data_IF_338298357213
#
_entry.id   IF_338298357213
#
_cell.length_a   1.000
_cell.length_b   1.000
_cell.length_c   1.000
_cell.angle_alpha   90.00
_cell.angle_beta   90.00
_cell.angle_gamma   90.00
#
_symmetry.space_group_name_H-M   'P 1'
#
loop_
_entity.id
_entity.type
_entity.pdbx_description
1 polymer ?
#
# COMPACT_ATOMS: atom_id res chain seq x y z
N UNK A 1 -11.84 4.50 8.78
CA UNK A 1 -10.16 4.42 7.75
C UNK A 1 -9.89 2.92 7.97
N UNK A 2 -9.59 2.37 9.07
CA UNK A 2 -9.30 0.38 9.63
C UNK A 2 -10.84 0.23 8.77
N UNK A 3 -12.23 0.43 9.38
CA UNK A 3 -13.31 -0.47 9.13
C UNK A 3 -13.58 -0.54 7.57
N UNK A 4 -13.54 0.27 6.81
CA UNK A 4 -14.01 0.92 5.51
C UNK A 4 -12.97 0.14 4.60
N UNK A 5 -11.85 0.25 4.13
CA UNK A 5 -10.88 -0.20 3.18
C UNK A 5 -9.89 -1.86 3.21
N UNK A 6 -10.07 -2.04 4.33
CA UNK A 6 -9.50 -3.22 5.04
C UNK A 6 -10.32 -4.34 4.95
N UNK A 7 -11.95 -4.16 5.11
CA UNK A 7 -12.52 -5.43 5.71
C UNK A 7 -13.47 -5.51 4.50
N UNK A 8 -13.07 -5.02 3.14
CA UNK A 8 -13.63 -5.35 1.59
C UNK A 8 -12.97 -6.85 1.63
N UNK A 9 -13.63 -7.85 1.12
CA UNK A 9 -13.12 -9.05 1.13
C UNK A 9 -12.16 -9.25 -0.38
N UNK A 10 -12.50 -8.95 -1.60
CA UNK A 10 -11.65 -8.97 -2.39
C UNK A 10 -10.25 -8.19 -2.24
N UNK A 11 -9.98 -7.36 -1.23
CA UNK A 11 -9.14 -6.61 -0.82
C UNK A 11 -8.23 -7.08 0.19
N UNK A 12 -8.82 -8.28 1.16
CA UNK A 12 -8.28 -8.83 1.88
C UNK A 12 -7.99 -9.79 1.61
N UNK A 13 -8.44 -10.73 0.32
CA UNK A 13 -8.07 -11.33 -0.49
C UNK A 13 -7.07 -11.35 -1.02
N UNK A 14 -6.95 -10.54 -1.44
CA UNK A 14 -5.97 -10.30 -2.51
C UNK A 14 -4.36 -9.98 -1.72
N UNK A 15 -4.37 -9.24 -0.66
CA UNK A 15 -3.43 -9.00 0.48
C UNK A 15 -2.80 -10.31 1.20
N UNK A 16 -3.93 -10.82 1.30
CA UNK A 16 -3.48 -12.56 2.20
C UNK A 16 -2.80 -12.88 0.68
N UNK A 17 -3.24 -13.20 -0.27
CA UNK A 17 -2.77 -14.36 -1.38
C UNK A 17 -1.02 -13.52 -1.89
N UNK A 18 -1.40 -12.16 -2.54
CA UNK A 18 0.04 -11.35 -3.50
C UNK A 18 0.80 -10.93 -2.81
N UNK A 19 0.54 -10.23 -0.97
CA UNK A 19 1.33 -9.54 -0.65
C UNK A 19 1.76 -10.37 0.79
N UNK A 20 2.76 -9.67 1.69
CA UNK A 20 2.97 -9.51 3.08
C UNK A 20 2.62 -8.40 3.83
N UNK A 21 1.96 -8.41 4.45
CA UNK A 21 0.73 -7.48 5.39
C UNK A 21 1.84 -7.47 7.03
N UNK A 22 2.05 -6.38 7.01
CA UNK A 22 2.70 -6.22 8.15
C UNK A 22 2.36 -4.33 8.73
N UNK A 23 1.82 -4.94 10.55
CA UNK A 23 1.08 -3.78 10.94
C UNK A 23 2.08 -3.54 11.53
N UNK A 24 2.67 -2.26 11.98
CA UNK A 24 3.25 -1.69 12.97
C UNK A 24 2.25 -0.54 14.01
N UNK A 25 2.77 -0.75 15.24
CA UNK A 25 2.41 0.37 16.71
C UNK A 25 3.56 1.14 16.32
N UNK A 26 3.40 2.51 15.93
CA UNK A 26 4.21 3.36 16.02
C UNK A 26 4.57 4.23 17.40
N UNK A 27 3.27 4.07 18.22
CA UNK A 27 3.76 4.39 19.88
C UNK A 27 4.88 3.40 20.43
N UNK A 28 5.02 2.30 19.98
CA UNK A 28 5.83 1.38 20.50
C UNK A 28 7.20 1.50 20.04
N UNK A 29 7.01 1.38 18.40
CA UNK A 29 8.22 1.20 17.77
C UNK A 29 8.83 2.64 16.93
N UNK A 30 8.90 3.26 17.89
CA UNK A 30 9.50 4.76 17.61
C UNK A 30 10.52 4.68 16.46
N UNK A 31 11.58 3.64 16.66
CA UNK A 31 12.71 3.87 15.59
C UNK A 31 12.31 3.34 14.32
N UNK A 32 11.13 2.98 14.15
CA UNK A 32 10.65 2.23 13.05
C UNK A 32 10.32 3.27 12.06
N UNK A 33 9.16 4.36 12.55
CA UNK A 33 8.55 5.12 12.75
C UNK A 33 9.05 6.59 11.92
N UNK A 34 10.70 6.54 12.83
CA UNK A 34 11.38 7.50 12.48
C UNK A 34 12.07 7.02 11.09
N UNK A 35 12.74 5.86 10.99
CA UNK A 35 13.62 5.40 9.87
C UNK A 35 12.69 5.11 8.39
N UNK A 36 11.16 5.53 8.40
CA UNK A 36 10.05 5.29 7.65
C UNK A 36 9.21 6.88 7.22
N UNK A 37 10.02 7.56 8.31
CA UNK A 37 9.80 8.83 8.15
C UNK A 37 8.05 9.47 8.83
N UNK A 38 7.67 8.26 9.47
CA UNK A 38 6.31 8.61 9.43
C UNK A 38 5.66 9.57 10.63
N UNK A 39 5.21 10.36 9.53
CA UNK A 39 4.33 12.22 10.11
C UNK A 39 2.78 12.16 10.73
N UNK A 40 2.14 11.52 10.33
CA UNK A 40 0.86 11.66 10.42
C UNK A 40 0.72 9.85 9.88
N UNK A 41 -0.75 9.70 11.02
CA UNK A 41 -1.31 8.16 10.74
C UNK A 41 -2.76 8.54 10.72
N UNK A 42 -3.23 7.17 9.96
CA UNK A 42 -2.62 6.50 9.23
C UNK A 42 -1.33 6.56 8.12
N UNK A 43 -0.54 5.47 7.74
CA UNK A 43 -0.10 5.77 7.01
C UNK A 43 0.73 4.36 6.55
N UNK A 44 0.43 3.88 5.05
CA UNK A 44 0.92 2.54 4.62
C UNK A 44 1.98 2.51 3.75
N UNK A 45 3.05 1.75 4.34
CA UNK A 45 4.41 1.91 2.96
C UNK A 45 4.28 0.32 2.27
N UNK A 46 5.00 0.49 1.00
CA UNK A 46 5.23 -0.33 0.06
C UNK A 46 6.43 -0.60 0.06
N UNK A 47 6.96 -1.68 0.46
CA UNK A 47 8.25 -2.36 0.06
C UNK A 47 8.66 -3.42 -1.06
N UNK A 48 9.78 -3.23 -1.37
CA UNK A 48 10.46 -4.47 -2.15
C UNK A 48 10.80 -5.36 -1.11
N UNK A 49 10.93 -6.99 -1.49
CA UNK A 49 11.22 -8.35 -0.58
C UNK A 49 12.42 -8.24 0.23
N UNK A 50 14.05 -6.92 -0.49
CA UNK A 50 14.90 -6.87 0.10
C UNK A 50 14.67 -5.44 1.15
N UNK A 51 13.49 -5.15 1.21
CA UNK A 51 13.38 -3.75 2.30
C UNK A 51 13.34 -2.62 1.57
N UNK A 52 13.87 -2.14 0.15
CA UNK A 52 13.67 -1.26 -0.79
C UNK A 52 12.52 -0.39 -0.54
N UNK A 53 12.33 0.71 -0.61
CA UNK A 53 11.06 1.73 -0.29
C UNK A 53 10.96 1.81 -1.31
N UNK A 54 9.10 1.09 -1.64
CA UNK A 54 8.65 1.82 -2.93
C UNK A 54 8.04 3.60 -3.04
N UNK A 55 6.86 3.24 -2.52
CA UNK A 55 6.20 4.16 -1.74
C UNK A 55 5.70 4.69 -0.58
N UNK A 56 4.85 5.64 0.32
CA UNK A 56 3.94 5.62 0.68
C UNK A 56 3.00 6.40 0.82
N UNK A 57 1.81 6.04 1.37
CA UNK A 57 0.17 6.55 0.80
C UNK A 57 0.11 7.16 2.67
N UNK A 58 0.06 8.26 3.07
CA UNK A 58 -0.41 8.84 3.72
C UNK A 58 -2.09 8.95 4.02
N UNK A 59 -2.67 8.56 5.12
CA UNK A 59 -4.37 8.76 4.99
C UNK A 59 -5.01 7.97 4.71
N UNK A 60 -6.33 8.55 4.30
CA UNK A 60 -7.42 7.20 3.76
C UNK A 60 -7.14 7.31 2.29
N UNK A 61 -7.54 6.13 1.94
CA UNK A 61 -7.54 5.54 0.23
C UNK A 61 -8.97 5.07 -0.02
N UNK A 62 -9.47 5.28 -0.92
CA UNK A 62 -10.66 4.77 -1.09
C UNK A 62 -10.68 3.27 -1.77
N UNK A 63 -11.45 2.53 -1.50
CA UNK A 63 -11.47 1.17 -1.43
C UNK A 63 -10.54 0.72 -2.97
N UNK A 64 -11.42 1.25 -3.99
CA UNK A 64 -11.52 0.88 -5.54
C UNK A 64 -9.88 1.19 -5.50
N UNK A 65 -9.82 2.73 -5.41
CA UNK A 65 -8.15 3.54 -6.00
C UNK A 65 -7.13 2.20 -4.88
N UNK A 66 -7.40 2.10 -4.14
CA UNK A 66 -6.01 0.96 -3.37
C UNK A 66 -6.11 -0.24 -3.92
N UNK A 67 -7.06 -1.02 -4.05
CA UNK A 67 -6.76 -2.13 -4.75
C UNK A 67 -5.90 -2.14 -6.27
N UNK A 68 -6.62 -0.76 -7.03
CA UNK A 68 -5.43 -0.44 -8.49
C UNK A 68 -4.31 -0.06 -7.67
N UNK A 69 -3.79 0.53 -7.20
CA UNK A 69 -2.61 0.45 -6.66
C UNK A 69 -1.71 -0.57 -5.66
N UNK A 70 -2.99 -1.58 -5.04
CA UNK A 70 -1.66 -3.03 -4.80
C UNK A 70 -1.93 -3.62 -6.48
N UNK A 71 -3.09 -3.69 -6.96
CA UNK A 71 -2.60 -4.61 -8.16
C UNK A 71 -1.47 -3.65 -8.94
N UNK A 72 -1.03 -2.48 -9.24
CA UNK A 72 0.19 -1.65 -9.76
C UNK A 72 1.57 -1.95 -9.23
N UNK A 73 1.50 -2.47 -7.67
CA UNK A 73 2.66 -2.49 -6.72
C UNK A 73 2.75 -3.95 -6.84
N UNK A 74 1.60 -5.02 -7.38
CA UNK A 74 1.94 -6.47 -7.30
C UNK A 74 2.61 -6.72 -8.85
N UNK A 75 2.01 -6.24 -9.92
CA UNK A 75 1.92 -6.24 -10.96
C UNK A 75 3.93 -5.89 -11.58
N UNK A 76 4.71 -4.91 -10.25
CA UNK A 76 5.70 -4.58 -10.57
C UNK A 76 5.50 -3.01 -11.80
N UNK A 77 4.65 -2.87 -12.01
CA UNK A 77 4.06 -1.50 -13.02
C UNK A 77 4.90 -0.33 -12.85
N UNK A 78 5.09 0.09 -11.10
CA UNK A 78 5.97 0.93 -10.63
C UNK A 78 6.90 1.35 -11.64
N UNK A 79 8.10 0.12 -11.16
CA UNK A 79 9.06 0.49 -12.33
C UNK A 79 9.41 0.99 -13.41
N UNK A 80 8.38 1.04 -14.07
CA UNK A 80 8.32 1.53 -15.82
C UNK A 80 7.37 2.55 -15.94
N UNK A 81 6.11 2.59 -15.43
CA UNK A 81 4.86 3.40 -15.66
C UNK A 81 4.33 4.25 -14.01
N UNK A 82 3.42 5.12 -14.56
CA UNK A 82 2.85 6.02 -13.54
C UNK A 82 1.70 5.27 -13.00
N UNK A 83 1.06 5.37 -11.86
CA UNK A 83 -0.28 4.77 -11.72
C UNK A 83 -1.17 5.27 -12.81
N UNK A 84 -1.25 6.81 -13.04
CA UNK A 84 -2.07 7.11 -13.77
C UNK A 84 -2.12 6.51 -15.31
N UNK A 85 -0.77 6.08 -15.61
CA UNK A 85 -0.73 5.15 -17.00
C UNK A 85 -1.33 3.72 -16.54
N UNK A 86 -0.85 3.21 -16.17
CA UNK A 86 -1.12 2.02 -15.07
C UNK A 86 -2.98 1.87 -15.57
N UNK A 87 -3.92 2.80 -14.58
CA UNK A 87 -4.88 3.14 -14.53
C UNK A 87 -5.76 2.99 -15.78
N UNK A 88 -5.28 3.39 -16.78
CA UNK A 88 -5.50 4.17 -18.26
C UNK A 88 -5.97 2.68 -18.90
N UNK A 89 -4.19 2.16 -18.97
CA UNK A 89 -4.26 1.20 -19.64
C UNK A 89 -5.21 -0.40 -19.30
N UNK A 90 -5.59 -0.47 -17.60
CA UNK A 90 -6.40 -1.13 -17.27
C UNK A 90 -8.00 -1.00 -17.57
N UNK A 91 -8.16 0.21 -17.94
CA UNK A 91 -9.69 0.36 -18.35
C UNK A 91 -10.02 0.31 -19.49
N UNK A 92 -9.13 -0.39 -20.05
CA UNK A 92 -9.38 -0.91 -21.80
C UNK A 92 -9.91 -2.61 -21.92
#
# INVERSE_FOLDING_TARGET
MEAESFNQPDIIKFLSTNLISIRVDVDKEKKIASTYYVRSLPVSWFLEPNGEKITSIPGYVNPELFLVILKYINSGSYKTMTLLEFKKQSAK
#
